data_IF_658562422883
#
_entry.id   IF_658562422883
#
_cell.length_a   1.000
_cell.length_b   1.000
_cell.length_c   1.000
_cell.angle_alpha   90.00
_cell.angle_beta   90.00
_cell.angle_gamma   90.00
#
_symmetry.space_group_name_H-M   'P 1'
#
loop_
_entity.id
_entity.type
_entity.pdbx_description
1 polymer ?
#
# COMPACT_ATOMS: atom_id res chain seq x y z
N UNK A 1 -3.80 -45.27 -9.19
CA UNK A 1 -3.97 -46.11 -8.11
C UNK A 1 -2.54 -46.00 -7.52
N UNK A 2 -2.19 -44.95 -6.54
CA UNK A 2 -0.77 -44.94 -5.49
C UNK A 2 -0.80 -45.41 -4.46
N UNK A 3 -0.41 -47.04 -4.54
CA UNK A 3 -0.34 -47.93 -3.35
C UNK A 3 0.95 -47.32 -2.21
N UNK A 4 0.97 -46.45 -1.25
CA UNK A 4 2.35 -45.88 -0.98
C UNK A 4 3.30 -47.59 -0.62
N UNK A 5 4.64 -47.04 -0.13
CA UNK A 5 5.17 -48.27 0.03
C UNK A 5 4.53 -49.18 1.97
N UNK A 6 4.54 -50.38 1.47
CA UNK A 6 4.53 -51.53 2.36
C UNK A 6 5.10 -51.90 3.51
N UNK A 7 5.28 -51.75 4.44
CA UNK A 7 5.55 -51.76 5.34
C UNK A 7 6.22 -53.43 5.73
N UNK A 8 7.33 -53.90 6.25
CA UNK A 8 7.49 -54.72 6.58
C UNK A 8 6.60 -56.03 7.25
N UNK A 9 5.77 -55.37 8.04
CA UNK A 9 4.23 -55.42 8.78
C UNK A 9 2.85 -56.00 8.30
N UNK A 10 3.16 -55.48 6.94
CA UNK A 10 1.49 -55.57 6.48
C UNK A 10 0.90 -54.27 6.46
N UNK A 11 0.66 -53.50 7.55
CA UNK A 11 0.27 -52.02 6.96
C UNK A 11 0.84 -51.42 6.31
N UNK A 12 -0.01 -50.81 6.16
CA UNK A 12 -0.02 -49.35 4.93
C UNK A 12 0.72 -48.10 5.87
N UNK A 13 1.91 -47.78 5.42
CA UNK A 13 2.28 -46.33 6.28
C UNK A 13 1.16 -45.06 5.95
N UNK A 14 0.55 -44.90 7.27
CA UNK A 14 -0.37 -43.84 7.03
C UNK A 14 0.53 -42.41 6.41
N UNK A 15 0.16 -41.62 5.42
CA UNK A 15 0.56 -40.48 5.13
C UNK A 15 0.98 -39.70 6.26
N UNK A 16 2.30 -39.08 6.05
CA UNK A 16 2.56 -38.06 7.25
C UNK A 16 2.36 -36.86 6.64
N UNK A 17 1.80 -36.17 6.76
CA UNK A 17 1.63 -34.78 5.70
C UNK A 17 3.13 -34.23 6.60
N UNK A 18 3.09 -33.91 7.71
CA UNK A 18 3.92 -33.12 8.47
C UNK A 18 5.54 -32.96 8.05
N UNK A 19 5.70 -34.77 7.93
CA UNK A 19 7.02 -35.12 7.71
C UNK A 19 7.40 -34.92 6.02
N UNK A 20 6.33 -35.55 5.47
CA UNK A 20 6.75 -35.44 4.34
C UNK A 20 6.55 -34.07 3.45
N UNK A 21 5.71 -32.95 4.10
CA UNK A 21 6.10 -31.62 3.38
C UNK A 21 7.43 -30.92 3.92
N UNK A 22 8.04 -31.20 5.40
CA UNK A 22 9.05 -30.70 5.71
C UNK A 22 9.97 -31.35 4.40
N UNK A 23 10.18 -32.72 4.06
CA UNK A 23 11.44 -33.04 3.67
C UNK A 23 11.58 -32.58 2.52
N UNK A 24 10.58 -32.21 1.49
CA UNK A 24 10.31 -31.50 0.47
C UNK A 24 10.88 -30.18 0.43
N UNK A 25 9.92 -29.26 1.38
CA UNK A 25 10.37 -27.81 1.45
C UNK A 25 12.44 -28.02 2.11
N UNK A 26 12.59 -28.76 2.32
CA UNK A 26 14.36 -28.44 2.86
C UNK A 26 14.96 -29.40 1.40
N UNK A 27 14.67 -30.23 0.85
CA UNK A 27 14.90 -30.11 -0.91
C UNK A 27 14.77 -29.05 -1.84
N UNK A 28 14.06 -28.24 -1.99
CA UNK A 28 13.45 -27.19 -2.81
C UNK A 28 14.16 -26.01 -2.31
N UNK A 29 14.45 -25.95 -0.67
CA UNK A 29 15.67 -24.68 -0.52
C UNK A 29 17.38 -25.14 -0.54
N UNK A 30 17.16 -26.43 -0.40
CA UNK A 30 18.83 -26.92 -1.32
C UNK A 30 19.18 -26.70 -2.43
N UNK A 31 17.69 -27.08 -3.52
CA UNK A 31 18.05 -26.86 -5.06
C UNK A 31 17.96 -25.77 -5.41
N UNK A 32 17.33 -24.58 -4.50
CA UNK A 32 17.14 -23.29 -5.31
C UNK A 32 16.10 -23.04 -6.13
N UNK A 33 15.03 -24.29 -5.93
CA UNK A 33 13.59 -24.32 -7.23
C UNK A 33 13.37 -23.20 -7.29
N UNK A 34 13.37 -22.08 -6.33
CA UNK A 34 12.22 -20.62 -6.35
C UNK A 34 13.30 -19.59 -6.43
N UNK A 35 14.58 -19.69 -6.46
CA UNK A 35 15.36 -18.51 -7.05
C UNK A 35 15.03 -17.90 -8.32
N UNK A 36 14.98 -16.94 -8.71
CA UNK A 36 14.60 -16.55 -9.40
C UNK A 36 16.83 -15.53 -10.14
N UNK A 37 17.14 -16.50 -10.98
CA UNK A 37 18.21 -16.12 -11.95
C UNK A 37 18.50 -15.46 -12.80
N UNK A 38 19.59 -14.55 -13.20
CA UNK A 38 19.50 -14.00 -14.63
C UNK A 38 19.62 -15.16 -15.60
N UNK A 39 18.46 -15.06 -16.54
CA UNK A 39 18.35 -16.54 -17.64
C UNK A 39 17.89 -15.72 -18.69
N UNK A 40 18.14 -14.73 -19.87
CA UNK A 40 18.11 -14.46 -21.01
C UNK A 40 17.09 -15.87 -21.83
N UNK A 41 17.50 -16.63 -21.60
CA UNK A 41 16.82 -17.95 -22.68
C UNK A 41 15.16 -18.06 -22.12
N UNK A 42 15.18 -17.70 -21.15
CA UNK A 42 13.55 -17.95 -20.32
C UNK A 42 12.67 -16.43 -20.28
N UNK A 43 11.77 -16.63 -20.83
CA UNK A 43 10.44 -15.15 -20.81
C UNK A 43 10.61 -15.46 -18.99
N UNK A 44 10.12 -13.90 -19.00
CA UNK A 44 10.38 -13.04 -17.71
C UNK A 44 8.80 -13.14 -17.28
N UNK A 45 9.11 -13.36 -15.99
CA UNK A 45 7.08 -13.36 -15.03
C UNK A 45 7.82 -12.85 -13.76
N UNK A 46 6.82 -11.74 -13.36
CA UNK A 46 6.67 -11.40 -11.90
C UNK A 46 5.85 -11.27 -11.12
N UNK A 47 5.44 -11.96 -10.31
CA UNK A 47 4.52 -12.27 -8.99
C UNK A 47 4.49 -11.41 -8.33
N UNK A 48 3.72 -10.31 -8.08
CA UNK A 48 3.79 -8.73 -6.97
C UNK A 48 2.18 -9.51 -5.99
N UNK A 49 2.73 -9.60 -5.13
CA UNK A 49 1.86 -9.25 -4.08
C UNK A 49 1.71 -8.41 -3.28
N UNK A 50 0.41 -8.01 -2.36
CA UNK A 50 0.49 -7.19 -1.31
C UNK A 50 1.68 -7.09 -0.05
N UNK A 51 2.66 -6.40 0.23
CA UNK A 51 3.49 -6.85 1.18
C UNK A 51 2.73 -6.95 2.42
N UNK A 52 2.88 -8.26 3.97
CA UNK A 52 2.21 -7.56 5.04
C UNK A 52 3.24 -6.23 5.71
N UNK A 53 2.16 -5.99 6.95
CA UNK A 53 2.72 -4.88 8.11
C UNK A 53 2.97 -6.20 8.75
N UNK A 54 4.56 -5.88 9.52
CA UNK A 54 5.05 -6.66 10.36
C UNK A 54 4.46 -6.26 11.52
N UNK A 55 3.07 -5.79 11.98
CA UNK A 55 2.66 -5.39 13.24
C UNK A 55 2.03 -6.73 14.44
N UNK A 56 2.26 -8.25 14.09
CA UNK A 56 1.44 -9.20 14.68
C UNK A 56 2.02 -10.48 14.34
N UNK A 57 0.74 -11.19 13.72
CA UNK A 57 1.28 -12.51 12.86
C UNK A 57 0.24 -12.66 12.14
N UNK A 58 0.66 -13.64 10.79
CA UNK A 58 -0.28 -13.68 10.05
C UNK A 58 -1.30 -14.42 10.39
N UNK A 59 -2.53 -14.30 9.02
CA UNK A 59 -3.88 -14.43 9.33
C UNK A 59 -4.67 -14.98 8.42
N UNK A 60 -5.55 -15.87 7.90
CA UNK A 60 -6.17 -16.19 6.61
C UNK A 60 -6.08 -15.72 5.57
N UNK A 61 -6.62 -14.13 5.64
CA UNK A 61 -6.13 -13.08 4.93
C UNK A 61 -4.90 -13.08 4.03
N UNK A 62 -3.90 -13.54 4.65
CA UNK A 62 -2.64 -13.67 4.21
C UNK A 62 -2.51 -14.55 3.25
N UNK A 63 -2.92 -15.92 4.04
CA UNK A 63 -3.03 -17.49 3.69
C UNK A 63 -3.56 -16.67 2.23
N UNK A 64 -4.81 -16.34 2.12
CA UNK A 64 -5.35 -16.24 1.15
C UNK A 64 -4.86 -15.42 -0.03
N UNK A 65 -3.99 -14.49 0.36
CA UNK A 65 -3.56 -13.80 -0.75
C UNK A 65 -2.33 -14.41 -1.27
N UNK A 66 -1.45 -14.99 -0.39
CA UNK A 66 0.08 -15.89 -0.81
C UNK A 66 -0.52 -16.70 -1.65
N UNK A 67 -1.08 -17.67 -1.32
CA UNK A 67 -1.23 -18.59 -2.08
C UNK A 67 -2.10 -18.74 -3.20
N UNK A 68 -3.02 -17.53 -3.98
CA UNK A 68 -3.10 -16.81 -5.08
C UNK A 68 -2.09 -16.49 -5.74
N UNK A 69 -0.69 -16.16 -5.07
CA UNK A 69 0.48 -15.65 -6.24
C UNK A 69 1.31 -17.05 -5.85
N UNK A 70 1.35 -17.77 -5.18
CA UNK A 70 2.12 -19.35 -4.85
C UNK A 70 1.50 -19.74 -6.83
N UNK A 71 -0.20 -20.07 -6.99
CA UNK A 71 -0.26 -20.93 -8.01
C UNK A 71 0.11 -20.20 -8.97
N UNK A 72 0.19 -18.99 -9.38
CA UNK A 72 0.41 -18.32 -10.32
C UNK A 72 2.21 -18.88 -10.37
N UNK A 73 2.41 -18.10 -9.72
CA UNK A 73 4.44 -18.59 -9.53
C UNK A 73 4.78 -20.02 -10.00
N UNK A 74 4.02 -20.76 -9.34
CA UNK A 74 3.97 -22.44 -9.78
C UNK A 74 3.87 -22.95 -11.07
N UNK A 75 2.84 -22.39 -11.58
CA UNK A 75 2.30 -22.40 -12.74
C UNK A 75 3.41 -21.92 -13.76
N UNK A 76 3.98 -20.62 -13.72
CA UNK A 76 4.75 -19.87 -15.04
C UNK A 76 5.63 -20.33 -14.91
N UNK A 77 6.59 -20.96 -13.84
CA UNK A 77 7.67 -21.54 -13.39
C UNK A 77 7.12 -23.24 -14.10
N UNK A 78 6.20 -24.14 -13.79
CA UNK A 78 5.99 -25.06 -14.51
C UNK A 78 5.54 -25.19 -16.10
N UNK A 79 5.57 -23.39 -16.33
CA UNK A 79 5.44 -23.34 -17.80
C UNK A 79 6.91 -23.00 -18.45
N UNK A 80 7.85 -23.39 -18.34
CA UNK A 80 9.39 -22.63 -18.42
C UNK A 80 10.01 -21.35 -18.23
N UNK A 81 8.91 -20.43 -17.41
CA UNK A 81 9.31 -18.59 -17.31
C UNK A 81 10.54 -18.56 -16.09
N UNK A 82 11.13 -17.43 -16.08
CA UNK A 82 11.86 -17.16 -15.36
C UNK A 82 11.03 -17.12 -14.38
N UNK A 83 10.55 -17.34 -12.73
CA UNK A 83 9.76 -16.56 -11.91
C UNK A 83 10.68 -15.52 -10.98
N UNK A 84 9.99 -14.60 -10.75
CA UNK A 84 10.42 -13.97 -9.80
C UNK A 84 9.03 -13.43 -8.80
N UNK A 85 9.10 -14.15 -7.73
CA UNK A 85 8.39 -14.12 -6.56
C UNK A 85 9.11 -13.89 -5.12
N UNK A 86 9.45 -12.64 -5.20
CA UNK A 86 9.77 -11.96 -3.85
C UNK A 86 9.39 -11.66 -2.61
N UNK A 87 9.74 -11.80 -1.56
CA UNK A 87 9.07 -11.57 -0.53
C UNK A 87 9.56 -10.09 0.07
N UNK A 88 8.44 -9.03 0.20
CA UNK A 88 8.59 -7.27 0.99
C UNK A 88 7.86 -7.86 2.31
N UNK A 89 8.55 -6.56 3.42
CA UNK A 89 7.79 -6.74 4.27
C UNK A 89 7.59 -4.88 4.33
N UNK A 90 6.57 -4.34 5.02
CA UNK A 90 6.25 -2.74 4.53
C UNK A 90 6.34 -2.55 6.01
N UNK A 91 7.52 -2.23 6.54
CA UNK A 91 8.34 -2.31 7.57
C UNK A 91 8.13 -0.44 8.09
N UNK A 92 7.64 0.37 7.25
CA UNK A 92 7.84 1.74 7.83
C UNK A 92 6.34 1.80 7.92
N UNK A 93 6.34 3.31 9.14
CA UNK A 93 4.89 3.76 9.41
C UNK A 93 4.18 3.36 10.61
N UNK A 94 2.93 4.33 10.48
CA UNK A 94 2.33 4.54 11.86
C UNK A 94 2.02 3.11 12.84
N UNK A 95 1.56 2.07 11.67
CA UNK A 95 0.99 0.48 12.11
C UNK A 95 1.90 -0.17 13.05
N UNK A 96 2.88 -0.05 12.30
CA UNK A 96 4.49 -0.76 13.11
C UNK A 96 4.97 0.17 14.95
N UNK A 97 5.21 1.62 14.51
CA UNK A 97 5.57 2.51 15.17
C UNK A 97 4.07 2.96 16.50
N UNK A 98 3.17 2.70 16.26
CA UNK A 98 1.90 2.62 17.27
C UNK A 98 2.07 1.16 18.24
N UNK A 99 2.09 0.38 16.93
CA UNK A 99 2.04 -1.31 17.54
C UNK A 99 3.15 -0.65 18.82
N UNK A 100 4.75 -0.81 18.28
CA UNK A 100 5.64 -0.79 19.03
C UNK A 100 5.37 0.42 20.69
N UNK A 101 4.85 1.10 20.71
CA UNK A 101 4.28 2.69 21.74
C UNK A 101 3.48 1.63 22.33
N UNK A 102 2.40 1.40 22.01
CA UNK A 102 1.69 0.63 23.10
C UNK A 102 2.32 -0.70 23.93
N UNK A 103 3.66 -1.29 23.09
CA UNK A 103 3.94 -2.29 23.87
C UNK A 103 5.39 -1.93 24.68
N UNK A 104 5.55 -0.48 24.50
CA UNK A 104 6.52 -0.01 25.20
C UNK A 104 8.12 -0.53 24.94
N UNK A 105 7.91 -0.78 23.46
CA UNK A 105 9.68 -0.88 23.01
C UNK A 105 10.29 -0.25 21.66
N UNK A 106 11.07 -0.06 21.59
CA UNK A 106 12.01 0.23 20.47
C UNK A 106 11.07 0.06 19.06
N UNK A 107 10.24 0.70 17.46
CA UNK A 107 10.13 0.41 16.64
C UNK A 107 10.78 -1.03 16.19
N UNK A 108 12.02 -0.57 16.37
CA UNK A 108 12.88 -1.32 15.39
C UNK A 108 12.80 -2.72 15.76
N UNK A 109 13.04 -3.05 17.28
CA UNK A 109 12.70 -4.38 17.78
C UNK A 109 11.83 -5.16 17.31
N UNK A 110 10.85 -4.23 17.57
CA UNK A 110 9.03 -4.64 17.46
C UNK A 110 9.09 -5.25 15.91
N UNK A 111 9.36 -4.50 14.65
CA UNK A 111 9.32 -4.87 13.69
C UNK A 111 9.82 -6.06 12.90
N UNK A 112 11.36 -5.99 13.82
CA UNK A 112 12.04 -7.32 12.85
C UNK A 112 11.85 -8.60 13.88
N UNK A 113 11.55 -8.16 15.05
CA UNK A 113 10.86 -9.73 15.82
C UNK A 113 9.66 -10.15 15.40
N UNK A 114 8.84 -9.46 14.77
CA UNK A 114 7.75 -9.44 13.97
C UNK A 114 8.06 -9.95 12.98
N UNK A 115 8.40 -9.81 11.85
CA UNK A 115 9.16 -10.30 10.89
C UNK A 115 9.56 -11.42 10.74
N UNK A 116 10.73 -11.83 11.99
CA UNK A 116 11.31 -12.96 12.22
C UNK A 116 9.96 -14.11 12.43
N UNK A 117 9.05 -13.84 13.23
CA UNK A 117 7.45 -14.55 14.02
C UNK A 117 6.58 -14.97 12.37
N UNK A 118 6.66 -14.00 11.59
CA UNK A 118 5.70 -13.93 10.42
C UNK A 118 6.21 -14.95 9.73
N UNK A 119 7.73 -14.95 9.30
CA UNK A 119 8.34 -15.72 8.56
C UNK A 119 8.17 -17.44 8.72
N UNK A 120 8.59 -17.47 10.17
CA UNK A 120 8.45 -18.59 10.76
C UNK A 120 7.51 -19.35 10.61
N UNK A 121 5.75 -18.61 10.49
CA UNK A 121 4.76 -18.77 10.14
C UNK A 121 4.29 -19.25 8.80
N UNK A 122 5.37 -18.34 7.69
CA UNK A 122 4.92 -18.28 6.46
C UNK A 122 5.30 -19.91 6.19
N UNK A 123 6.86 -19.66 5.73
CA UNK A 123 7.95 -21.29 5.52
C UNK A 123 6.66 -22.49 5.66
N UNK A 124 6.58 -22.97 6.57
CA UNK A 124 5.70 -24.02 6.39
C UNK A 124 4.54 -24.23 5.68
N UNK A 125 3.65 -23.31 5.23
CA UNK A 125 3.45 -23.10 4.10
C UNK A 125 3.74 -23.92 3.02
N UNK A 126 4.80 -23.39 2.56
CA UNK A 126 5.92 -23.72 1.24
C UNK A 126 5.33 -23.21 0.12
N UNK A 127 5.06 -21.99 0.23
CA UNK A 127 5.15 -21.00 -0.75
C UNK A 127 6.16 -21.32 -1.98
N UNK A 128 6.14 -20.97 -2.89
CA UNK A 128 7.25 -20.77 -4.02
C UNK A 128 8.02 -19.62 -3.73
N UNK A 129 8.32 -18.98 -3.04
CA UNK A 129 8.88 -17.61 -2.24
C UNK A 129 10.26 -17.68 -2.90
N UNK A 130 11.23 -16.61 -3.47
CA UNK A 130 12.58 -16.48 -3.50
C UNK A 130 12.84 -15.58 -2.29
N UNK A 131 13.17 -16.71 -0.79
CA UNK A 131 13.74 -16.23 0.31
C UNK A 131 14.87 -15.52 -0.25
N UNK A 132 15.67 -15.60 -1.24
CA UNK A 132 16.89 -15.00 -1.24
C UNK A 132 16.32 -13.35 -1.40
N UNK A 133 15.48 -13.07 -2.13
CA UNK A 133 15.23 -11.86 -2.07
C UNK A 133 14.94 -10.85 -1.53
N UNK A 134 14.11 -11.13 0.13
CA UNK A 134 13.51 -10.64 0.72
C UNK A 134 14.21 -9.53 1.40
N UNK A 135 13.28 -8.45 1.61
CA UNK A 135 13.79 -7.34 1.78
C UNK A 135 12.67 -6.84 3.10
N UNK A 136 13.02 -5.93 3.90
CA UNK A 136 12.27 -4.78 4.53
C UNK A 136 12.16 -3.35 4.09
N UNK A 137 10.85 -2.93 3.87
CA UNK A 137 10.62 -1.55 3.75
C UNK A 137 11.67 -0.54 4.32
N UNK A 138 11.64 -0.53 5.48
CA UNK A 138 12.89 0.12 6.17
C UNK A 138 14.34 -0.49 6.70
N UNK A 139 14.57 -0.93 5.68
CA UNK A 139 16.41 -1.30 5.15
C UNK A 139 16.52 -0.13 4.86
N UNK A 140 18.24 0.32 5.12
CA UNK A 140 18.91 1.26 4.75
C UNK A 140 19.14 1.19 2.83
N UNK A 141 19.41 -0.08 2.49
CA UNK A 141 19.16 -0.18 1.27
C UNK A 141 18.30 0.13 0.27
N UNK A 142 16.66 -0.20 0.97
CA UNK A 142 15.70 -0.14 0.16
C UNK A 142 15.07 1.34 0.32
N UNK A 143 15.34 1.98 1.01
CA UNK A 143 14.74 3.42 1.48
C UNK A 143 15.80 4.12 0.86
N UNK A 144 16.81 4.38 1.08
CA UNK A 144 17.61 5.08 -0.05
C UNK A 144 17.80 4.85 -1.82
N UNK A 145 17.15 3.78 -1.80
CA UNK A 145 16.16 4.25 -3.33
C UNK A 145 15.09 5.13 -3.20
N UNK A 146 14.56 4.67 -2.46
CA UNK A 146 13.10 5.52 -1.89
C UNK A 146 13.38 7.30 -2.45
N UNK A 147 14.69 7.57 -1.02
CA UNK A 147 15.20 8.66 -1.50
C UNK A 147 15.66 9.03 -2.64
N UNK A 148 16.43 8.38 -3.28
CA UNK A 148 17.45 8.75 -4.68
C UNK A 148 15.98 9.11 -6.13
N UNK A 149 14.79 8.39 -5.88
CA UNK A 149 13.91 8.37 -6.54
C UNK A 149 12.43 9.74 -6.03
N UNK A 150 13.40 10.18 -5.02
CA UNK A 150 12.42 11.38 -4.30
C UNK A 150 13.11 12.87 -5.24
N UNK A 151 14.46 12.63 -4.87
CA UNK A 151 15.63 13.45 -5.62
C UNK A 151 15.40 13.98 -6.70
N UNK A 152 14.85 12.66 -7.53
CA UNK A 152 14.71 12.87 -9.18
C UNK A 152 13.40 13.72 -9.40
N UNK A 153 12.54 13.47 -8.40
CA UNK A 153 11.28 13.53 -8.59
C UNK A 153 11.39 15.47 -8.33
N UNK A 154 11.90 15.56 -7.37
CA UNK A 154 12.32 17.26 -7.30
C UNK A 154 12.94 17.71 -7.86
N UNK A 155 13.94 17.21 -8.64
CA UNK A 155 14.75 18.02 -9.79
C UNK A 155 13.73 17.90 -10.82
N UNK A 156 12.52 17.05 -11.16
CA UNK A 156 11.77 16.69 -12.07
C UNK A 156 10.94 17.91 -12.13
N UNK A 157 10.65 19.01 -10.38
CA UNK A 157 9.96 19.73 -9.97
C UNK A 157 8.27 19.51 -10.20
N UNK A 158 8.24 17.59 -9.63
CA UNK A 158 6.63 17.44 -9.50
C UNK A 158 6.97 17.20 -7.73
N UNK A 159 7.59 17.78 -7.73
CA UNK A 159 7.83 17.81 -6.09
C UNK A 159 7.53 19.24 -5.04
N UNK A 160 6.96 19.62 -3.82
CA UNK A 160 7.13 21.45 -3.93
C UNK A 160 6.85 20.95 -2.16
N UNK A 161 7.40 22.02 -1.37
CA UNK A 161 7.07 22.11 -0.09
C UNK A 161 6.40 23.42 0.07
N UNK A 162 5.42 23.67 0.91
CA UNK A 162 4.45 24.78 1.40
C UNK A 162 3.92 24.45 2.43
N UNK A 163 3.55 25.31 2.88
CA UNK A 163 2.66 25.73 4.36
C UNK A 163 1.62 25.29 4.07
N UNK A 164 0.69 24.20 4.58
CA UNK A 164 -0.37 23.95 4.73
C UNK A 164 -1.23 23.20 6.27
N UNK A 165 -2.46 23.51 6.54
CA UNK A 165 -3.19 23.17 7.65
C UNK A 165 -3.04 21.63 7.58
N UNK A 166 -2.65 21.39 8.47
CA UNK A 166 -2.76 19.82 8.90
C UNK A 166 -3.86 19.83 10.53
N UNK A 167 -3.73 18.81 10.84
CA UNK A 167 -4.28 17.75 11.84
C UNK A 167 -3.56 17.59 12.81
N UNK A 168 -3.33 18.32 14.08
CA UNK A 168 -2.32 17.75 15.10
C UNK A 168 -2.54 17.57 16.42
N UNK A 169 -2.43 16.15 16.32
CA UNK A 169 -2.76 15.51 17.69
C UNK A 169 -2.01 15.76 19.06
N UNK A 170 -1.69 16.60 19.94
CA UNK A 170 -0.90 16.92 20.82
C UNK A 170 -0.38 16.35 21.99
N UNK A 171 -1.05 14.97 21.87
CA UNK A 171 -0.78 13.95 22.70
C UNK A 171 0.46 13.15 22.30
N UNK A 172 0.19 12.60 21.42
CA UNK A 172 0.98 11.76 20.27
C UNK A 172 2.26 12.39 19.52
N UNK A 173 1.78 14.13 19.46
CA UNK A 173 3.09 14.87 19.33
C UNK A 173 2.88 14.60 17.24
N UNK A 174 2.20 14.23 16.86
CA UNK A 174 1.91 14.40 15.22
C UNK A 174 1.03 14.28 14.60
N UNK A 175 1.15 14.17 13.09
CA UNK A 175 -0.13 14.82 12.01
C UNK A 175 -1.27 13.85 11.63
N UNK A 176 -1.94 14.02 11.79
CA UNK A 176 -3.00 13.03 11.44
C UNK A 176 -3.57 12.86 9.95
N UNK A 177 -3.92 12.16 9.19
CA UNK A 177 -4.72 12.44 8.50
C UNK A 177 -6.17 12.54 8.33
N UNK A 178 -6.69 12.87 7.80
CA UNK A 178 -8.32 13.17 7.76
C UNK A 178 -9.37 11.79 8.42
N UNK A 179 -8.65 10.66 8.08
CA UNK A 179 -9.70 9.04 8.36
C UNK A 179 -8.78 9.32 9.61
N UNK A 180 -8.32 9.40 10.33
CA UNK A 180 -7.58 9.35 11.63
C UNK A 180 -8.40 10.27 12.61
N UNK A 181 -8.88 10.95 11.90
CA UNK A 181 -10.23 12.30 13.19
C UNK A 181 -11.09 11.80 13.25
N UNK A 182 -11.77 11.12 14.48
CA UNK A 182 -12.99 10.83 14.55
C UNK A 182 -13.96 11.89 15.61
N UNK A 183 -15.06 12.51 15.25
CA UNK A 183 -15.81 13.31 15.89
C UNK A 183 -14.89 14.98 16.49
N UNK A 184 -13.63 15.01 15.54
CA UNK A 184 -13.01 16.48 16.10
C UNK A 184 -11.69 15.63 17.28
N UNK A 185 -11.84 14.42 17.16
CA UNK A 185 -10.79 14.17 18.32
C UNK A 185 -9.89 12.91 17.91
N UNK A 186 -8.67 12.77 17.93
CA UNK A 186 -7.19 11.60 17.16
C UNK A 186 -8.10 10.41 17.85
N UNK A 187 -8.18 9.62 16.52
CA UNK A 187 -8.62 8.17 16.42
C UNK A 187 -7.82 7.42 18.17
N UNK A 188 -6.62 7.73 18.24
CA UNK A 188 -5.94 6.58 19.26
C UNK A 188 -5.72 7.25 20.77
N UNK A 189 -6.05 8.57 20.22
CA UNK A 189 -5.53 9.43 21.72
C UNK A 189 -6.74 9.97 22.44
N UNK A 190 -7.98 10.17 21.80
CA UNK A 190 -9.21 10.69 21.86
C UNK A 190 -9.40 12.25 22.08
N UNK A 191 -7.64 12.57 22.13
CA UNK A 191 -7.47 14.01 22.23
C UNK A 191 -8.13 15.29 21.48
N UNK A 192 -8.33 16.41 21.33
CA UNK A 192 -8.86 17.33 20.50
C UNK A 192 -7.58 17.57 19.73
N UNK A 193 -8.08 17.41 18.09
CA UNK A 193 -7.57 17.80 17.04
C UNK A 193 -6.98 18.93 16.94
N UNK A 194 -5.86 20.09 16.80
CA UNK A 194 -5.80 21.24 16.64
C UNK A 194 -5.29 21.03 15.38
N UNK A 195 -5.94 22.70 14.40
CA UNK A 195 -5.41 23.00 13.02
C UNK A 195 -4.06 23.60 13.43
N UNK A 196 -2.96 22.69 12.75
CA UNK A 196 -1.55 23.93 12.89
C UNK A 196 -1.51 24.07 11.34
N UNK A 197 -0.41 25.17 11.21
CA UNK A 197 -0.43 25.81 9.76
C UNK A 197 1.77 24.97 9.76
N UNK A 198 1.81 23.89 9.01
CA UNK A 198 2.98 23.29 8.79
C UNK A 198 3.97 23.34 7.59
N UNK A 199 5.19 23.42 7.77
CA UNK A 199 5.41 22.56 5.96
C UNK A 199 5.51 21.47 6.17
N UNK A 200 5.10 21.10 5.25
CA UNK A 200 4.62 19.78 4.00
C UNK A 200 5.59 19.57 3.12
N UNK A 201 5.92 18.68 2.83
CA UNK A 201 6.29 18.08 1.11
C UNK A 201 4.93 17.32 0.70
N UNK A 202 4.73 17.80 -0.80
CA UNK A 202 3.61 17.78 -1.62
C UNK A 202 3.89 16.95 -2.95
N UNK A 203 3.22 15.54 -3.08
CA UNK A 203 3.49 15.95 -4.80
C UNK A 203 1.99 15.84 -5.58
N UNK A 204 3.01 16.58 -6.72
CA UNK A 204 1.83 16.95 -7.92
C UNK A 204 1.34 16.57 -8.14
N UNK A 205 0.38 15.67 -7.92
CA UNK A 205 -0.33 14.49 -7.93
C UNK A 205 -1.53 14.98 -9.08
N UNK A 206 -2.00 15.96 -9.06
CA UNK A 206 -3.52 16.27 -9.91
C UNK A 206 -2.61 17.03 -11.16
N UNK A 207 -1.16 17.23 -11.60
CA UNK A 207 -0.98 17.63 -13.09
C UNK A 207 -1.06 15.90 -13.58
N UNK A 208 -1.07 15.10 -13.31
CA UNK A 208 -1.56 13.71 -13.72
C UNK A 208 -2.97 13.75 -14.20
N UNK A 209 -3.90 14.45 -13.56
CA UNK A 209 -5.25 14.25 -13.34
C UNK A 209 -5.57 13.31 -14.90
N UNK A 210 -5.73 14.20 -15.88
CA UNK A 210 -6.24 14.47 -17.51
C UNK A 210 -5.86 12.79 -17.80
N UNK A 211 -4.25 12.93 -17.30
CA UNK A 211 -3.19 11.53 -18.32
C UNK A 211 -4.17 10.40 -17.59
N UNK A 212 -4.36 10.36 -15.99
CA UNK A 212 -4.83 9.35 -15.34
C UNK A 212 -6.21 9.05 -16.04
N UNK A 213 -7.26 9.65 -16.21
CA UNK A 213 -8.62 9.35 -16.55
C UNK A 213 -8.63 9.00 -18.23
N UNK A 214 -8.10 9.67 -18.83
CA UNK A 214 -7.71 8.95 -20.17
C UNK A 214 -6.94 7.47 -20.27
N UNK A 215 -6.31 7.51 -19.40
CA UNK A 215 -5.64 5.86 -19.20
C UNK A 215 -6.33 4.82 -18.46
N UNK A 216 -7.34 5.35 -17.89
CA UNK A 216 -8.49 4.40 -17.46
C UNK A 216 -9.09 3.47 -18.74
N UNK A 217 -9.01 3.86 -20.11
CA UNK A 217 -9.24 3.29 -21.39
C UNK A 217 -8.38 2.15 -21.53
N UNK A 218 -6.76 2.24 -21.29
CA UNK A 218 -6.52 1.11 -21.71
C UNK A 218 -5.94 0.31 -21.21
N UNK A 219 -7.01 0.05 -19.64
CA UNK A 219 -7.47 -0.68 -18.67
C UNK A 219 -8.17 -1.58 -18.84
N UNK A 220 -7.94 -2.55 -20.19
CA UNK A 220 -9.34 -3.21 -20.54
C UNK A 220 -9.78 -4.62 -19.40
N UNK A 221 -8.61 -5.06 -18.98
CA UNK A 221 -8.74 -6.30 -18.42
C UNK A 221 -8.78 -6.11 -16.34
N UNK A 222 -8.74 -4.97 -16.78
CA UNK A 222 -9.38 -4.30 -15.44
C UNK A 222 -11.02 -4.63 -14.98
N UNK A 223 -11.21 -4.91 -13.69
CA UNK A 223 -13.04 -4.98 -13.40
C UNK A 223 -13.51 -3.83 -13.84
N UNK A 224 -14.38 -4.02 -14.68
CA UNK A 224 -14.98 -2.76 -14.90
C UNK A 224 -15.81 -1.41 -13.35
N UNK A 225 -16.10 -2.26 -12.47
CA UNK A 225 -16.23 -1.86 -11.09
C UNK A 225 -14.77 -0.90 -10.54
N UNK A 226 -13.68 -1.32 -10.81
CA UNK A 226 -12.86 -1.26 -10.25
C UNK A 226 -12.31 0.83 -11.25
N UNK A 227 -12.48 0.71 -12.80
CA UNK A 227 -12.49 1.84 -13.31
C UNK A 227 -13.09 2.66 -13.43
N UNK A 228 -14.58 2.13 -13.06
CA UNK A 228 -15.76 3.05 -12.59
C UNK A 228 -15.35 4.10 -11.14
N UNK A 229 -15.12 3.36 -10.47
CA UNK A 229 -14.22 3.93 -8.56
C UNK A 229 -13.39 5.31 -9.22
N UNK A 230 -12.30 4.66 -9.69
CA UNK A 230 -10.60 5.76 -10.45
C UNK A 230 -11.47 6.89 -10.91
N UNK A 231 -12.47 6.75 -12.35
CA UNK A 231 -13.08 7.64 -12.59
C UNK A 231 -13.50 8.75 -12.03
N UNK A 232 -14.72 8.21 -11.02
CA UNK A 232 -15.43 9.22 -9.62
C UNK A 232 -14.36 9.50 -8.58
N UNK A 233 -13.21 9.27 -8.49
CA UNK A 233 -12.36 9.07 -7.75
C UNK A 233 -11.65 10.58 -8.47
N UNK A 234 -11.31 10.49 -9.05
CA UNK A 234 -10.93 11.72 -10.18
C UNK A 234 -11.74 12.53 -10.34
N UNK A 235 -12.83 12.30 -11.08
CA UNK A 235 -13.80 13.24 -10.59
C UNK A 235 -13.95 15.04 -11.59
N UNK A 236 -13.62 14.69 -12.63
CA UNK A 236 -13.23 15.91 -13.43
C UNK A 236 -14.68 16.46 -13.69
N UNK A 237 -14.90 17.61 -13.13
CA UNK A 237 -15.83 18.93 -13.44
C UNK A 237 -15.76 20.04 -14.49
N UNK A 238 -16.37 20.58 -14.45
CA UNK A 238 -16.41 21.78 -15.61
C UNK A 238 -17.15 22.72 -14.50
N UNK A 239 -17.02 23.94 -14.31
CA UNK A 239 -18.12 24.69 -13.91
C UNK A 239 -17.22 26.57 -14.67
N UNK A 240 -18.17 27.18 -13.81
CA UNK A 240 -17.96 28.83 -14.02
C UNK A 240 -17.57 29.27 -13.26
N UNK A 241 -16.34 30.27 -12.82
CA UNK A 241 -15.67 31.22 -12.24
C UNK A 241 -15.96 32.52 -12.70
N UNK A 242 -17.02 33.16 -11.10
CA UNK A 242 -17.19 34.55 -11.80
C UNK A 242 -17.58 35.43 -10.59
N UNK A 243 -17.59 36.64 -10.29
CA UNK A 243 -17.35 37.62 -9.54
C UNK A 243 -18.91 38.64 -9.04
N UNK A 244 -19.43 38.17 -7.60
CA UNK A 244 -20.40 39.39 -7.35
C UNK A 244 -19.73 40.48 -6.94
N UNK A 245 -20.52 41.80 -7.86
CA UNK A 245 -19.76 42.94 -6.76
C UNK A 245 -20.55 42.91 -5.41
N UNK A 246 -19.42 43.63 -4.58
CA UNK A 246 -20.14 44.20 -3.31
C UNK A 246 -20.47 45.62 -3.19
N UNK A 247 -21.14 45.97 -2.03
CA UNK A 247 -21.49 47.22 -2.05
C UNK A 247 -20.51 48.53 -1.71
N UNK A 248 -19.63 47.77 -1.28
CA UNK A 248 -18.44 48.66 -0.53
C UNK A 248 -17.51 48.67 -1.77
N UNK A 249 -17.37 48.06 -3.12
CA UNK A 249 -16.90 48.23 -4.52
C UNK A 249 -16.00 47.37 -4.17
N UNK A 250 -16.10 45.96 -3.84
CA UNK A 250 -15.14 44.86 -3.57
C UNK A 250 -15.91 44.12 -4.81
N UNK A 251 -15.46 42.87 -4.47
CA UNK A 251 -15.89 41.78 -5.77
C UNK A 251 -15.74 40.21 -4.57
N UNK A 252 -16.58 39.46 -4.74
CA UNK A 252 -16.80 38.03 -4.19
C UNK A 252 -16.14 36.99 -5.21
N UNK A 253 -15.57 36.30 -5.56
CA UNK A 253 -15.17 35.61 -6.51
C UNK A 253 -16.05 33.93 -5.78
N UNK A 254 -16.44 33.59 -6.85
CA UNK A 254 -17.69 32.63 -6.70
C UNK A 254 -17.18 31.44 -7.78
N UNK A 255 -17.23 29.96 -7.39
CA UNK A 255 -17.15 29.08 -8.22
C UNK A 255 -18.60 28.29 -8.20
N UNK A 256 -18.71 27.80 -9.76
CA UNK A 256 -20.34 27.01 -9.47
C UNK A 256 -20.04 25.74 -10.42
N UNK A 257 -20.08 24.74 -10.64
CA UNK A 257 -20.48 23.90 -11.57
C UNK A 257 -22.54 23.80 -12.41
N UNK A 258 -22.93 24.73 -11.86
CA UNK A 258 -23.82 24.72 -11.77
C UNK A 258 -24.60 26.37 -12.39
N UNK A 259 -23.74 26.88 -13.55
CA UNK A 259 -24.26 27.91 -14.16
C UNK A 259 -25.75 28.76 -14.41
N UNK A 260 -26.61 27.85 -14.73
CA UNK A 260 -28.04 27.38 -14.86
C UNK A 260 -28.61 28.46 -13.59
N UNK A 261 -28.02 28.39 -12.50
CA UNK A 261 -29.02 28.69 -11.30
C UNK A 261 -28.48 29.77 -11.17
N UNK A 262 -27.91 30.18 -11.34
CA UNK A 262 -26.86 31.47 -10.81
C UNK A 262 -27.96 32.56 -11.08
N UNK A 263 -29.07 32.41 -11.78
CA UNK A 263 -30.35 33.95 -11.30
C UNK A 263 -31.04 33.75 -10.64
N UNK A 264 -30.77 32.21 -9.89
CA UNK A 264 -31.86 32.29 -8.30
C UNK A 264 -30.77 32.24 -7.22
N UNK A 265 -29.89 32.92 -7.13
CA UNK A 265 -29.36 33.29 -6.19
C UNK A 265 -29.43 34.19 -5.37
N UNK A 266 -29.92 33.86 -3.89
CA UNK A 266 -30.62 34.99 -3.48
C UNK A 266 -29.59 35.48 -1.93
N UNK A 267 -28.51 34.67 -1.81
CA UNK A 267 -27.55 35.12 -0.79
C UNK A 267 -26.22 34.27 -0.58
N UNK A 268 -25.40 34.59 -0.19
CA UNK A 268 -23.87 33.92 -0.42
C UNK A 268 -23.64 34.05 1.07
N UNK A 269 -22.98 32.84 1.23
CA UNK A 269 -22.37 32.57 2.53
C UNK A 269 -21.24 32.41 2.72
N UNK A 270 -19.93 32.89 3.57
CA UNK A 270 -18.57 32.61 3.38
C UNK A 270 -18.09 32.36 4.60
N UNK A 271 -16.79 31.43 4.77
CA UNK A 271 -16.25 30.52 5.55
C UNK A 271 -15.82 32.14 7.33
N UNK A 272 -15.50 31.81 8.06
CA UNK A 272 -15.92 32.67 8.99
C UNK A 272 -14.26 32.90 9.37
N UNK A 273 -13.38 32.76 8.49
CA UNK A 273 -11.51 32.67 7.86
C UNK A 273 -11.77 33.60 6.53
N UNK A 274 -12.58 33.67 6.34
CA UNK A 274 -12.67 34.14 4.66
C UNK A 274 -12.03 35.66 5.20
N UNK A 275 -11.33 36.26 3.82
CA UNK A 275 -10.57 37.82 3.63
C UNK A 275 -11.09 39.00 3.40
N UNK A 276 -12.31 38.61 3.04
CA UNK A 276 -13.78 39.91 2.99
C UNK A 276 -14.45 39.86 4.16
#
# INVERSE_FOLDING_TARGET
DWRGPIRKDGLMSRYDAPEIERKWQDAWDAAGVFEARHDPSRPKYYVLEMFPYPSGRIHMGHVRNYTMGDVVARYKNARGFNVLHPRGWDAFGLPAENAAIEMGVPPADWTYRNIAAMRAQMKPLGFSIDWTREFATCDPDYYGQQQALFLDMLAAGLVTRKAAVVNWDPVDMTVLANEQVIDGKGWRTGAEVEKRKLNQWFLKITDFADDLLAGLGSLEDWPEKVRLMQENWIGKSQGLEFSFDLSDGGKLPVYTTRPDTIFGASFCAIAADHPI
#
